data_IF_780594313885
#
_entry.id   IF_780594313885
#
_cell.length_a   1.000
_cell.length_b   1.000
_cell.length_c   1.000
_cell.angle_alpha   90.00
_cell.angle_beta   90.00
_cell.angle_gamma   90.00
#
_symmetry.space_group_name_H-M   'P 1'
#
loop_
_entity.id
_entity.type
_entity.pdbx_description
1 polymer ?
#
# COMPACT_ATOMS: atom_id res chain seq x y z
N UNK A 1 13.57 17.29 -9.96
CA UNK A 1 13.09 15.76 -10.04
C UNK A 1 11.58 15.85 -9.32
N UNK A 2 10.20 15.22 -9.62
CA UNK A 2 9.50 14.85 -8.42
C UNK A 2 9.64 13.62 -7.86
N UNK A 3 9.69 13.41 -6.66
CA UNK A 3 9.89 12.13 -5.99
C UNK A 3 8.98 12.21 -4.75
N UNK A 4 8.14 10.83 -4.32
CA UNK A 4 7.64 10.31 -3.23
C UNK A 4 8.89 9.80 -2.39
N UNK A 5 8.53 10.38 -1.11
CA UNK A 5 9.44 9.81 0.46
C UNK A 5 8.39 9.01 0.73
N UNK A 6 8.66 7.65 0.98
CA UNK A 6 8.13 7.09 1.57
C UNK A 6 9.15 6.74 3.15
N UNK A 7 8.99 7.62 4.45
CA UNK A 7 9.46 7.14 5.49
C UNK A 7 8.69 5.98 6.76
N UNK A 8 9.91 5.50 6.84
CA UNK A 8 9.38 4.86 7.84
C UNK A 8 9.47 5.72 9.78
N UNK A 9 8.54 4.85 10.68
CA UNK A 9 8.63 5.76 11.72
C UNK A 9 9.60 5.54 13.10
N UNK A 10 9.55 4.11 13.71
CA UNK A 10 10.56 3.91 14.57
C UNK A 10 12.01 3.50 14.00
N UNK A 11 12.77 3.96 15.03
CA UNK A 11 14.28 4.04 14.75
C UNK A 11 14.55 5.19 13.45
N UNK A 12 13.80 5.43 12.85
CA UNK A 12 13.90 6.49 11.65
C UNK A 12 13.71 7.79 11.93
N UNK A 13 12.03 8.30 11.83
CA UNK A 13 11.93 9.71 12.20
C UNK A 13 11.55 9.73 14.05
N UNK A 14 11.69 8.34 14.67
CA UNK A 14 11.03 8.80 15.82
C UNK A 14 12.70 7.75 16.47
N UNK A 15 12.83 7.80 17.62
CA UNK A 15 13.58 7.57 18.61
C UNK A 15 13.07 6.53 19.17
N UNK A 16 12.23 4.99 18.68
CA UNK A 16 11.86 4.28 20.00
C UNK A 16 11.71 2.82 19.91
N UNK A 17 12.66 2.40 20.45
CA UNK A 17 12.90 1.25 21.50
C UNK A 17 11.27 0.13 21.09
N UNK A 18 11.60 -0.44 20.19
CA UNK A 18 10.41 -1.32 19.87
C UNK A 18 10.06 -2.86 21.12
N UNK A 19 10.96 -2.69 21.53
CA UNK A 19 11.29 -4.32 22.72
C UNK A 19 11.44 -3.64 24.38
N UNK A 20 11.71 -2.15 23.91
CA UNK A 20 11.14 -1.40 25.60
C UNK A 20 9.55 -0.83 25.46
N UNK A 21 9.14 -0.56 24.20
CA UNK A 21 7.96 0.34 24.06
C UNK A 21 6.42 -0.54 24.44
N UNK A 22 6.77 -1.40 23.28
CA UNK A 22 6.08 -2.66 23.57
C UNK A 22 4.94 -3.14 24.63
N UNK A 23 6.01 -3.54 26.21
CA UNK A 23 5.91 -3.90 26.90
C UNK A 23 4.93 -3.13 28.07
N UNK A 24 5.37 -1.54 27.92
CA UNK A 24 4.83 -0.60 28.37
C UNK A 24 3.42 -0.41 27.86
N UNK A 25 3.32 0.14 26.68
CA UNK A 25 1.84 0.09 25.60
C UNK A 25 1.18 -1.20 26.73
N UNK A 26 1.63 -2.30 26.04
CA UNK A 26 0.48 -3.54 26.43
C UNK A 26 0.21 -3.56 28.48
N UNK A 27 0.92 -3.03 28.64
CA UNK A 27 0.72 -2.84 30.70
C UNK A 27 -0.30 -1.47 30.56
N UNK A 28 -0.18 -0.60 29.76
CA UNK A 28 -0.79 0.54 29.83
C UNK A 28 -2.01 0.11 29.62
N UNK A 29 -2.53 -0.27 28.14
CA UNK A 29 -3.91 -0.54 27.77
C UNK A 29 -4.56 -1.97 28.41
N UNK A 30 -3.67 -2.85 28.67
CA UNK A 30 -4.29 -3.83 29.46
C UNK A 30 -5.09 -3.62 31.06
N UNK A 31 -4.47 -2.36 31.93
CA UNK A 31 -4.41 -1.62 32.70
C UNK A 31 -6.08 -0.95 32.24
N UNK A 32 -5.97 -0.63 31.45
CA UNK A 32 -7.06 0.76 31.32
C UNK A 32 -8.11 -0.38 30.72
N UNK A 33 -8.06 -1.67 30.19
CA UNK A 33 -9.22 -2.18 29.88
C UNK A 33 -9.95 -3.05 30.93
N UNK A 34 -8.95 -3.23 32.08
CA UNK A 34 -9.33 -4.15 33.33
C UNK A 34 -10.48 -4.30 33.92
N UNK A 35 -11.35 -3.58 33.81
CA UNK A 35 -12.72 -4.00 34.02
C UNK A 35 -13.44 -4.52 33.41
N UNK A 36 -13.32 -4.60 32.06
CA UNK A 36 -14.09 -5.20 30.65
C UNK A 36 -13.20 -6.63 30.45
N UNK A 37 -11.53 -6.75 30.75
CA UNK A 37 -11.07 -8.10 30.22
C UNK A 37 -9.52 -8.05 31.22
N UNK A 38 -9.51 -9.40 31.53
CA UNK A 38 -8.51 -9.89 32.60
C UNK A 38 -7.26 -9.27 31.38
N UNK A 39 -6.10 -8.35 32.09
CA UNK A 39 -5.26 -8.15 31.37
C UNK A 39 -4.35 -8.79 31.07
N UNK A 40 -4.44 -10.64 31.50
CA UNK A 40 -3.35 -11.19 31.25
C UNK A 40 -3.92 -12.01 29.84
N UNK A 41 -5.06 -12.22 29.59
CA UNK A 41 -6.12 -12.63 28.93
C UNK A 41 -5.97 -11.90 27.58
N UNK A 42 -5.73 -10.33 28.10
CA UNK A 42 -5.61 -8.97 27.00
C UNK A 42 -4.62 -9.38 26.10
N UNK A 43 -3.62 -9.09 26.98
CA UNK A 43 -2.39 -9.36 26.42
C UNK A 43 -1.67 -10.62 25.51
N UNK A 44 -2.10 -11.61 25.86
CA UNK A 44 -2.26 -12.73 25.22
C UNK A 44 -2.91 -12.64 23.51
N UNK A 45 -4.15 -12.26 23.64
CA UNK A 45 -4.68 -12.35 22.90
C UNK A 45 -4.56 -11.00 21.74
N UNK A 46 -4.01 -10.22 22.18
CA UNK A 46 -3.65 -9.00 21.03
C UNK A 46 -2.65 -9.42 20.62
N UNK A 47 -1.41 -9.91 21.17
CA UNK A 47 -0.40 -10.30 20.44
C UNK A 47 -0.59 -11.66 19.19
N UNK A 48 -1.27 -12.76 19.60
CA UNK A 48 -1.83 -13.47 18.86
C UNK A 48 -2.85 -12.96 17.51
N UNK A 49 -3.59 -11.73 17.74
CA UNK A 49 -4.42 -11.03 17.00
C UNK A 49 -3.36 -9.90 16.06
N UNK A 50 -1.85 -9.83 16.33
CA UNK A 50 -1.35 -8.80 15.37
C UNK A 50 -0.59 -10.10 15.16
N UNK A 51 -0.45 -10.96 15.36
CA UNK A 51 0.69 -12.08 14.81
C UNK A 51 -0.28 -12.48 13.54
N UNK A 52 -1.47 -12.78 13.55
CA UNK A 52 -2.40 -12.90 12.41
C UNK A 52 -2.48 -12.05 11.38
N UNK A 53 -2.39 -10.30 11.56
CA UNK A 53 -2.58 -9.20 11.21
C UNK A 53 -1.40 -9.23 10.09
N UNK A 54 -0.10 -9.51 10.91
CA UNK A 54 1.23 -9.40 10.16
C UNK A 54 0.98 -10.38 9.36
N UNK A 55 0.47 -11.31 9.39
CA UNK A 55 0.47 -12.77 8.28
C UNK A 55 -0.18 -12.74 7.11
N UNK A 56 -1.04 -11.38 7.31
CA UNK A 56 -2.29 -11.02 6.63
C UNK A 56 -1.57 -11.08 4.74
N UNK A 57 -2.00 -11.78 3.74
CA UNK A 57 -1.81 -11.33 2.52
C UNK A 57 -3.20 -11.62 1.54
N UNK A 58 -4.27 -11.00 2.79
CA UNK A 58 -5.72 -11.02 1.44
C UNK A 58 -5.55 -9.67 1.26
N UNK A 59 -5.30 -9.05 -0.18
CA UNK A 59 -5.90 -7.58 -0.44
C UNK A 59 -7.63 -7.09 -0.38
N UNK A 60 -8.63 -8.46 0.10
CA UNK A 60 -9.68 -7.93 -0.38
C UNK A 60 -10.45 -7.63 1.25
N UNK A 61 -9.31 -7.63 2.12
CA UNK A 61 -9.05 -7.70 3.55
C UNK A 61 -8.41 -7.17 4.68
N UNK A 62 -9.09 -5.55 5.28
CA UNK A 62 -7.93 -4.54 5.86
C UNK A 62 -7.27 -5.56 6.99
N UNK A 63 -6.29 -4.65 7.60
CA UNK A 63 -5.62 -5.40 8.92
C UNK A 63 -6.59 -5.49 9.93
N UNK A 64 -7.30 -4.14 10.14
CA UNK A 64 -8.52 -3.60 10.84
C UNK A 64 -9.34 -5.21 11.11
N UNK A 65 -10.30 -5.55 9.99
CA UNK A 65 -10.71 -6.68 10.03
C UNK A 65 -9.95 -7.91 10.55
N UNK A 66 -9.29 -8.00 9.39
CA UNK A 66 -8.24 -9.59 10.17
C UNK A 66 -7.93 -9.60 11.72
N UNK A 67 -7.58 -8.51 12.63
CA UNK A 67 -7.47 -8.10 13.61
C UNK A 67 -8.82 -8.49 14.58
N UNK A 68 -9.61 -7.45 14.21
CA UNK A 68 -10.78 -8.01 14.76
C UNK A 68 -11.68 -9.48 15.13
N UNK A 69 -11.33 -9.81 13.96
CA UNK A 69 -12.15 -11.25 13.53
C UNK A 69 -11.22 -12.39 15.00
N UNK A 70 -9.99 -12.21 15.02
CA UNK A 70 -9.16 -13.04 16.00
C UNK A 70 -9.43 -12.21 17.07
N UNK A 71 -9.57 -11.17 17.72
CA UNK A 71 -9.38 -10.17 18.67
C UNK A 71 -10.61 -10.50 19.52
N UNK A 72 -11.59 -10.19 19.10
CA UNK A 72 -12.76 -9.67 19.83
C UNK A 72 -13.89 -11.12 20.22
N UNK A 73 -14.11 -12.25 19.37
CA UNK A 73 -14.50 -13.57 19.73
C UNK A 73 -13.49 -14.21 21.06
N UNK A 74 -12.10 -14.10 20.62
CA UNK A 74 -11.06 -15.23 21.42
C UNK A 74 -11.06 -13.89 22.80
N UNK A 75 -12.17 -13.04 23.16
CA UNK A 75 -12.28 -12.11 24.21
C UNK A 75 -13.40 -12.84 25.05
N UNK A 76 -14.71 -13.37 24.05
CA UNK A 76 -16.06 -13.53 24.29
C UNK A 76 -16.52 -12.13 24.51
N UNK A 77 -16.26 -10.79 23.77
CA UNK A 77 -16.62 -9.27 23.61
C UNK A 77 -16.82 -8.87 22.15
N UNK A 78 -18.15 -8.29 22.05
CA UNK A 78 -17.89 -7.29 20.82
C UNK A 78 -17.34 -5.99 20.79
N UNK A 79 -16.73 -5.44 19.76
CA UNK A 79 -15.79 -4.00 19.17
C UNK A 79 -16.96 -3.29 19.88
N UNK A 80 -18.01 -3.29 19.89
CA UNK A 80 -18.92 -1.86 20.44
C UNK A 80 -18.87 -2.20 22.21
N UNK A 81 -18.64 -3.23 22.90
CA UNK A 81 -18.67 -2.48 24.39
C UNK A 81 -17.34 -2.37 24.86
N UNK A 82 -15.91 -2.05 24.00
CA UNK A 82 -14.69 -1.86 24.10
C UNK A 82 -14.74 -0.33 23.39
N UNK A 83 -14.91 0.08 22.86
CA UNK A 83 -14.68 0.88 21.51
C UNK A 83 -14.51 2.30 22.28
N UNK A 84 -15.16 2.67 23.34
CA UNK A 84 -15.16 4.03 23.31
C UNK A 84 -13.72 3.68 24.78
N UNK A 85 -13.73 2.70 25.12
CA UNK A 85 -12.21 3.09 26.17
C UNK A 85 -11.35 2.57 25.77
N UNK A 86 -11.15 1.81 24.17
CA UNK A 86 -9.74 1.84 23.15
C UNK A 86 -9.92 3.34 22.86
N UNK A 87 -10.92 3.92 22.30
CA UNK A 87 -10.60 5.36 22.32
C UNK A 87 -10.31 6.52 22.95
N UNK A 88 -11.31 6.09 24.42
CA UNK A 88 -10.36 6.90 25.37
C UNK A 88 -8.56 7.05 25.55
N UNK A 89 -8.53 5.63 25.53
CA UNK A 89 -7.24 5.21 25.84
C UNK A 89 -5.99 5.66 24.96
N UNK A 90 -6.56 5.83 23.73
CA UNK A 90 -5.64 6.56 22.55
C UNK A 90 -5.52 7.93 22.75
N UNK A 91 -6.92 8.61 23.10
CA UNK A 91 -7.10 10.12 22.91
C UNK A 91 -5.93 10.61 24.21
N UNK A 92 -6.24 10.11 25.95
CA UNK A 92 -5.85 10.72 26.78
C UNK A 92 -4.86 9.88 27.66
N UNK A 93 -4.54 8.40 27.37
CA UNK A 93 -3.85 7.82 28.50
C UNK A 93 -2.17 7.37 27.37
N UNK A 94 -2.30 7.49 26.06
CA UNK A 94 -1.18 6.82 25.44
C UNK A 94 -0.42 7.94 25.42
N UNK A 95 -0.69 9.03 25.13
CA UNK A 95 0.45 10.02 25.29
C UNK A 95 1.34 9.99 26.70
N UNK A 96 1.09 9.55 27.43
CA UNK A 96 2.18 9.08 28.65
C UNK A 96 2.88 7.68 28.20
N UNK A 97 3.35 7.55 27.16
CA UNK A 97 4.70 6.59 26.44
C UNK A 97 5.49 7.33 25.61
N UNK A 98 4.84 8.60 25.80
CA UNK A 98 5.97 9.98 25.34
C UNK A 98 7.08 9.61 25.08
N UNK A 99 7.68 9.38 26.84
CA UNK A 99 8.64 9.68 27.58
C UNK A 99 9.35 8.43 27.25
N UNK A 100 9.00 7.04 26.67
CA UNK A 100 9.76 6.42 26.39
C UNK A 100 11.02 6.66 24.96
N UNK A 101 10.24 7.41 24.04
CA UNK A 101 10.69 7.75 23.01
C UNK A 101 11.23 8.97 22.95
N UNK A 102 12.01 9.59 21.80
CA UNK A 102 12.86 10.93 21.63
C UNK A 102 13.00 11.28 20.01
N UNK A 103 12.88 12.23 19.61
CA UNK A 103 12.73 13.06 17.95
C UNK A 103 14.36 12.48 17.20
N UNK A 104 13.80 11.90 16.74
CA UNK A 104 15.21 11.72 15.69
C UNK A 104 16.09 13.08 14.69
N UNK A 105 17.49 12.91 15.70
CA UNK A 105 18.28 14.17 14.73
C UNK A 105 18.60 14.01 13.32
N UNK A 106 17.81 14.90 12.82
CA UNK A 106 17.99 14.91 11.12
C UNK A 106 16.13 14.83 10.84
N UNK A 107 15.34 14.47 11.29
CA UNK A 107 14.04 14.00 10.89
C UNK A 107 13.30 15.52 10.58
N UNK A 108 13.42 16.62 11.12
CA UNK A 108 12.31 17.38 10.70
C UNK A 108 13.19 17.97 9.65
N UNK A 109 14.56 18.03 10.12
CA UNK A 109 15.35 18.75 8.99
C UNK A 109 14.74 18.45 7.61
N UNK A 110 14.92 16.99 7.61
CA UNK A 110 15.01 15.73 6.04
C UNK A 110 13.46 16.40 5.83
N UNK A 111 12.56 16.67 6.55
CA UNK A 111 10.88 16.50 6.51
C UNK A 111 10.93 17.99 5.85
N UNK A 112 11.23 18.99 6.58
CA UNK A 112 11.48 20.24 5.91
C UNK A 112 11.87 20.03 4.32
N UNK A 113 12.91 20.11 4.39
CA UNK A 113 13.93 20.15 3.14
C UNK A 113 13.09 18.99 1.93
N UNK A 114 12.63 17.91 2.33
CA UNK A 114 11.58 17.68 1.24
C UNK A 114 10.35 18.69 0.34
N UNK A 115 10.03 19.01 1.61
CA UNK A 115 8.68 19.62 1.56
C UNK A 115 9.07 21.32 0.61
N UNK A 116 10.27 21.86 0.97
CA UNK A 116 10.56 22.79 0.03
C UNK A 116 11.37 22.48 -1.13
N UNK A 117 11.75 21.11 -1.50
CA UNK A 117 11.70 20.79 -2.71
C UNK A 117 10.85 20.24 -3.20
N UNK A 118 9.26 20.39 -3.15
CA UNK A 118 7.79 19.96 -3.42
C UNK A 118 8.15 17.99 -3.53
N UNK A 119 8.64 17.81 -2.55
CA UNK A 119 8.97 16.19 -2.48
C UNK A 119 7.31 15.57 -1.56
N UNK A 120 6.52 14.83 -2.02
CA UNK A 120 5.85 14.15 -1.64
C UNK A 120 5.64 13.35 -0.36
N UNK A 121 5.61 13.23 0.91
CA UNK A 121 5.73 12.44 1.71
C UNK A 121 4.78 11.66 2.28
N UNK A 122 4.86 9.98 2.41
CA UNK A 122 3.98 9.25 3.08
C UNK A 122 4.48 8.88 4.14
N UNK A 123 4.17 8.36 5.53
CA UNK A 123 4.49 7.55 6.35
C UNK A 123 4.24 6.27 6.02
N UNK A 124 5.40 5.36 6.05
CA UNK A 124 5.56 4.20 5.72
C UNK A 124 5.89 3.36 6.58
N UNK A 125 5.26 3.90 7.57
CA UNK A 125 5.49 2.63 9.00
C UNK A 125 4.73 1.54 8.72
N UNK A 126 5.18 0.83 9.66
CA UNK A 126 3.98 -0.45 10.30
C UNK A 126 2.95 -0.51 10.17
N UNK A 127 1.77 -0.66 9.98
CA UNK A 127 0.67 -0.41 9.66
C UNK A 127 -0.34 -1.53 11.35
N UNK A 128 0.90 -1.60 12.37
CA UNK A 128 -0.31 -2.43 13.35
C UNK A 128 -0.78 -1.43 14.60
N UNK A 129 -0.24 -0.39 13.97
CA UNK A 129 -1.33 0.73 15.07
C UNK A 129 -2.47 1.73 14.63
N UNK A 130 -2.94 1.87 15.26
CA UNK A 130 -4.54 2.64 15.18
C UNK A 130 -3.84 4.13 14.73
N UNK A 131 -4.33 4.79 13.64
CA UNK A 131 -3.88 5.99 13.04
C UNK A 131 -3.90 7.23 13.72
N UNK A 132 -4.34 7.28 15.17
CA UNK A 132 -4.55 8.31 15.99
C UNK A 132 -3.22 7.24 17.02
N UNK A 133 -2.07 7.03 17.23
CA UNK A 133 -1.48 6.49 17.61
C UNK A 133 -0.46 6.76 17.07
N UNK A 134 -0.11 6.64 15.53
CA UNK A 134 0.79 7.27 14.40
C UNK A 134 0.71 8.71 14.51
N UNK A 135 -0.54 9.29 14.88
CA UNK A 135 -0.58 10.63 14.73
C UNK A 135 0.36 11.41 15.97
N UNK A 136 -0.04 10.34 17.49
CA UNK A 136 1.01 10.83 18.14
C UNK A 136 2.16 10.45 18.55
N UNK A 137 2.40 9.48 17.66
CA UNK A 137 4.27 9.27 17.32
C UNK A 137 4.50 10.04 16.63
N UNK A 138 4.11 10.29 15.06
CA UNK A 138 4.80 12.20 14.39
C UNK A 138 4.51 13.03 15.19
N UNK A 139 3.70 13.45 16.30
CA UNK A 139 3.86 14.71 16.94
C UNK A 139 5.17 14.40 18.15
N UNK A 140 5.48 13.50 18.86
CA UNK A 140 6.42 13.28 19.61
C UNK A 140 7.79 13.38 18.59
N UNK A 141 7.69 13.21 17.71
CA UNK A 141 9.04 13.15 16.52
C UNK A 141 9.02 14.68 16.22
N UNK A 142 8.69 15.95 16.69
CA UNK A 142 8.77 17.30 16.28
C UNK A 142 8.23 17.23 15.09
N UNK A 143 7.37 16.36 14.69
CA UNK A 143 6.79 16.58 13.22
C UNK A 143 5.30 17.30 12.94
N UNK A 144 4.64 17.31 14.51
CA UNK A 144 3.45 17.58 14.48
C UNK A 144 2.43 18.91 13.40
N UNK A 145 3.45 19.78 12.64
CA UNK A 145 2.62 20.82 11.65
C UNK A 145 2.92 19.61 11.03
N UNK A 146 3.66 19.05 10.31
CA UNK A 146 3.92 18.69 9.11
C UNK A 146 2.95 17.48 9.27
N UNK A 147 2.44 17.07 9.68
CA UNK A 147 0.89 16.28 9.35
C UNK A 147 -0.02 16.10 8.36
N UNK A 148 -0.31 17.33 8.45
CA UNK A 148 -1.34 17.33 7.30
C UNK A 148 -0.73 17.52 6.33
N UNK A 149 0.29 17.59 5.95
CA UNK A 149 1.34 17.45 4.47
C UNK A 149 1.54 16.31 4.17
N UNK A 150 1.38 15.42 5.09
CA UNK A 150 1.65 13.89 4.70
C UNK A 150 -0.04 13.30 3.96
N UNK A 151 0.61 12.85 2.66
CA UNK A 151 -0.56 12.44 2.27
C UNK A 151 -1.21 11.12 2.15
N UNK A 152 -0.14 10.32 2.57
CA UNK A 152 -1.16 9.10 3.29
C UNK A 152 -0.09 8.72 4.04
N UNK A 153 -0.55 8.00 5.92
CA UNK A 153 0.01 7.63 7.06
C UNK A 153 -0.70 6.28 7.36
N UNK A 154 0.30 5.59 6.78
CA UNK A 154 0.15 3.97 7.46
C UNK A 154 -0.69 4.02 8.48
N UNK A 155 -1.63 3.01 8.50
CA UNK A 155 -2.67 2.38 9.91
C UNK A 155 -3.16 1.34 9.52
N UNK A 156 -3.54 0.36 10.19
CA UNK A 156 -4.22 -1.27 11.06
C UNK A 156 -6.03 -0.65 9.78
N UNK A 157 -6.31 0.68 9.67
CA UNK A 157 -7.86 0.27 9.86
C UNK A 157 -7.92 0.22 8.30
N UNK A 158 -7.02 0.81 7.53
CA UNK A 158 -6.89 1.03 6.04
C UNK A 158 -6.50 0.31 5.60
N UNK A 159 -5.40 -0.31 5.39
CA UNK A 159 -4.35 -1.08 4.92
C UNK A 159 -4.46 -2.45 4.99
N UNK A 160 -4.11 -3.18 3.99
CA UNK A 160 -4.05 -4.69 4.12
C UNK A 160 -2.85 -5.95 4.41
N UNK A 161 -1.62 -4.83 4.16
CA UNK A 161 -0.44 -5.42 4.04
C UNK A 161 0.30 -4.59 5.17
N UNK A 162 0.92 -5.78 5.96
CA UNK A 162 1.73 -5.09 7.13
C UNK A 162 3.71 -5.22 6.91
N UNK A 163 4.38 -4.55 6.75
CA UNK A 163 5.52 -5.00 6.38
C UNK A 163 6.10 -5.89 7.26
N UNK A 164 6.90 -7.30 6.62
CA UNK A 164 7.80 -6.92 5.50
C UNK A 164 6.96 -7.53 3.95
N UNK A 165 5.84 -7.36 3.79
CA UNK A 165 5.08 -7.77 2.62
C UNK A 165 5.40 -6.72 1.30
N UNK A 166 5.78 -6.91 0.57
CA UNK A 166 6.02 -5.92 -0.61
C UNK A 166 4.21 -5.90 -0.87
N UNK A 167 3.64 -6.13 -1.15
CA UNK A 167 2.06 -5.17 -1.34
C UNK A 167 2.32 -4.32 -0.36
N UNK A 168 2.64 -3.89 0.37
CA UNK A 168 2.40 -2.94 1.65
C UNK A 168 2.68 -1.44 0.93
N UNK A 169 3.93 -1.79 0.12
CA UNK A 169 4.58 -0.48 -0.57
C UNK A 169 3.96 0.25 -1.51
N UNK A 170 3.23 -1.03 -2.33
CA UNK A 170 2.47 -1.05 -4.02
C UNK A 170 1.66 -0.15 -3.72
N UNK A 171 0.46 -0.60 -1.67
CA UNK A 171 -0.50 0.17 -1.48
C UNK A 171 0.06 1.54 -1.27
N UNK A 172 0.68 1.39 -0.83
CA UNK A 172 1.18 3.31 -0.17
C UNK A 172 1.10 3.81 -1.76
N UNK A 173 1.86 3.24 -3.31
CA UNK A 173 2.01 3.64 -4.22
C UNK A 173 0.65 4.28 -5.14
N UNK A 174 -0.39 3.12 -4.87
CA UNK A 174 -1.77 2.59 -5.70
C UNK A 174 -2.39 3.58 -5.05
N UNK A 175 -2.74 3.53 -3.45
CA UNK A 175 -3.60 4.76 -2.99
C UNK A 175 -3.21 6.51 -3.28
N UNK A 176 -1.94 6.68 -3.61
CA UNK A 176 -1.24 7.58 -4.01
C UNK A 176 -1.37 8.06 -5.61
N UNK A 177 -2.45 6.78 -5.89
CA UNK A 177 -3.18 6.90 -7.43
C UNK A 177 -1.53 6.77 -8.82
N UNK A 178 -0.47 5.94 -8.26
CA UNK A 178 0.60 5.71 -8.98
C UNK A 178 0.67 6.95 -9.71
N UNK A 179 1.44 8.20 -9.17
CA UNK A 179 1.88 9.02 -9.85
C UNK A 179 3.42 8.66 -10.54
N UNK A 180 3.51 9.69 -11.74
CA UNK A 180 4.34 9.40 -12.25
C UNK A 180 5.91 9.99 -12.40
N UNK A 181 6.31 9.90 -11.10
CA UNK A 181 7.54 10.38 -10.11
C UNK A 181 8.37 9.24 -9.80
N UNK A 182 9.55 9.57 -9.11
CA UNK A 182 10.34 8.87 -8.74
C UNK A 182 9.97 8.47 -7.06
N UNK A 183 10.40 6.88 -6.48
CA UNK A 183 9.52 7.22 -5.21
C UNK A 183 11.37 6.26 -4.50
N UNK A 184 11.45 6.81 -3.00
CA UNK A 184 12.35 5.88 -2.07
C UNK A 184 11.85 5.97 -0.64
N UNK A 185 12.46 4.76 -0.57
CA UNK A 185 11.97 3.95 1.03
C UNK A 185 13.27 4.51 1.98
N UNK A 186 12.88 5.32 3.00
CA UNK A 186 13.65 5.55 3.84
C UNK A 186 13.69 5.11 4.95
N UNK A 187 14.16 4.07 5.62
CA UNK A 187 14.19 3.31 7.07
C UNK A 187 15.22 2.57 7.46
N UNK A 188 15.08 2.61 8.83
CA UNK A 188 16.26 1.61 9.45
C UNK A 188 16.20 0.48 9.66
N UNK A 189 15.69 -0.53 9.23
CA UNK A 189 15.39 -2.00 9.30
C UNK A 189 15.33 -2.34 7.81
N UNK A 190 16.43 -3.50 7.61
CA UNK A 190 17.12 -4.23 6.53
C UNK A 190 15.83 -5.61 6.08
N UNK A 191 15.23 -5.76 6.66
CA UNK A 191 14.52 -6.87 6.60
C UNK A 191 13.17 -6.64 6.47
N UNK A 192 12.26 -5.18 7.23
CA UNK A 192 10.85 -4.66 7.13
C UNK A 192 10.96 -3.33 6.02
N UNK A 193 12.26 -2.81 5.90
CA UNK A 193 11.71 -1.36 5.30
C UNK A 193 12.48 -1.77 3.63
N UNK A 194 13.98 -2.34 3.71
CA UNK A 194 14.95 -2.10 2.67
C UNK A 194 14.68 -2.74 1.78
N UNK A 195 15.17 -4.52 2.03
CA UNK A 195 14.92 -5.56 0.71
C UNK A 195 13.41 -5.76 0.82
N UNK A 196 12.38 -5.35 1.43
CA UNK A 196 11.31 -6.00 0.56
C UNK A 196 10.38 -4.21 -0.20
N UNK A 197 11.03 -3.52 -0.26
CA UNK A 197 11.32 -2.25 -1.42
C UNK A 197 11.64 -2.17 -2.57
N UNK A 198 13.47 -2.81 -2.49
CA UNK A 198 14.24 -3.08 -3.28
C UNK A 198 13.82 -4.62 -4.12
N UNK A 199 12.96 -5.44 -3.57
CA UNK A 199 12.13 -6.53 -4.07
C UNK A 199 11.48 -6.04 -5.03
N UNK A 200 10.88 -5.14 -5.19
CA UNK A 200 9.75 -4.49 -6.03
C UNK A 200 10.15 -2.98 -6.56
N UNK A 201 11.30 -3.06 -7.06
CA UNK A 201 11.97 -2.47 -7.67
C UNK A 201 12.20 -0.55 -7.17
N UNK A 202 12.04 -0.34 -5.96
CA UNK A 202 11.81 1.24 -5.14
C UNK A 202 13.05 1.03 -4.51
N UNK A 203 13.69 2.29 -4.57
CA UNK A 203 15.11 2.82 -4.57
C UNK A 203 14.71 2.99 -2.87
N UNK A 204 15.92 2.62 -1.84
CA UNK A 204 15.99 2.33 -0.63
C UNK A 204 17.30 3.01 -0.14
N UNK A 205 17.09 3.93 0.57
CA UNK A 205 18.20 4.60 1.68
C UNK A 205 17.87 3.93 3.22
N UNK A 206 19.10 3.17 3.59
CA UNK A 206 19.23 2.80 4.85
C UNK A 206 19.69 3.71 5.95
N UNK A 207 19.25 3.81 6.81
CA UNK A 207 19.04 5.30 7.86
C UNK A 207 19.83 3.93 8.94
N UNK A 208 21.15 4.42 9.69
CA UNK A 208 21.92 3.91 10.07
C UNK A 208 23.37 5.13 10.60
N UNK A 209 23.78 4.69 12.30
CA UNK A 209 24.24 5.26 12.60
C UNK A 209 25.88 5.82 12.43
N UNK A 210 26.16 4.46 11.49
CA UNK A 210 27.58 4.31 10.98
C UNK A 210 27.66 5.31 9.78
N UNK A 211 28.17 6.51 9.66
CA UNK A 211 28.29 7.37 8.54
C UNK A 211 29.47 6.59 7.65
N UNK A 212 28.76 6.01 6.55
CA UNK A 212 28.96 5.49 5.46
C UNK A 212 29.82 6.95 4.65
N UNK A 213 30.40 6.96 3.63
CA UNK A 213 30.30 7.81 2.80
C UNK A 213 29.45 8.68 2.19
N UNK A 214 29.04 9.92 1.84
CA UNK A 214 28.14 10.73 1.40
C UNK A 214 26.80 10.31 -0.41
N UNK A 215 27.75 9.27 -0.66
CA UNK A 215 27.90 8.45 -2.01
C UNK A 215 26.30 6.79 -1.71
N UNK A 216 27.14 6.86 -0.63
CA UNK A 216 26.34 5.15 -0.15
C UNK A 216 25.11 5.66 -0.09
N UNK A 217 24.08 4.53 -0.28
CA UNK A 217 22.53 4.38 -0.15
C UNK A 217 22.02 4.18 1.45
N UNK A 218 23.40 4.71 2.17
CA UNK A 218 23.27 4.50 4.07
C UNK A 218 23.65 5.41 4.60
N UNK A 219 23.08 5.61 5.42
CA UNK A 219 24.08 6.73 6.61
C UNK A 219 22.77 7.32 7.53
N UNK A 220 23.12 8.27 7.80
CA UNK A 220 21.70 9.51 8.87
C UNK A 220 21.27 9.92 7.73
N UNK A 221 19.64 10.40 8.97
CA UNK A 221 19.15 11.56 8.27
C UNK A 221 19.63 12.82 7.21
N UNK A 222 20.73 13.29 7.65
CA UNK A 222 21.00 14.27 7.39
C UNK A 222 21.78 14.29 5.82
N UNK A 223 22.10 12.95 5.71
CA UNK A 223 23.22 12.61 4.02
C UNK A 223 21.31 12.34 3.24
N UNK A 224 20.42 11.94 3.38
CA UNK A 224 19.85 11.29 2.61
C UNK A 224 19.06 12.19 1.73
N UNK A 225 19.17 13.53 1.54
CA UNK A 225 18.98 14.83 0.59
C UNK A 225 20.07 14.66 -0.36
N UNK A 226 21.41 14.72 0.22
CA UNK A 226 22.86 14.97 -0.43
C UNK A 226 22.60 13.49 -0.90
N UNK A 227 22.50 11.98 -0.68
CA UNK A 227 21.99 11.03 -1.53
C UNK A 227 21.64 11.28 -2.40
N UNK A 228 20.36 12.00 -2.46
CA UNK A 228 18.83 12.15 -3.91
C UNK A 228 19.97 12.88 -4.62
N UNK A 229 20.66 13.80 -4.57
CA UNK A 229 21.19 15.29 -5.05
C UNK A 229 21.92 14.24 -6.04
N UNK A 230 22.88 13.16 -5.67
CA UNK A 230 23.70 12.68 -6.37
C UNK A 230 23.29 11.59 -7.16
N UNK A 231 21.92 11.07 -7.06
CA UNK A 231 21.06 9.89 -7.66
C UNK A 231 20.35 10.10 -8.98
N UNK A 232 21.22 9.46 -9.89
CA UNK A 232 20.05 10.01 -11.42
C UNK A 232 18.37 9.15 -11.14
N UNK A 233 17.97 10.74 -11.54
CA UNK A 233 16.69 10.46 -11.72
C UNK A 233 15.77 9.02 -12.25
N UNK A 234 16.68 8.94 -13.00
CA UNK A 234 16.02 7.28 -14.09
C UNK A 234 16.21 6.45 -13.27
N UNK A 235 17.06 6.28 -12.34
CA UNK A 235 17.11 4.81 -11.25
C UNK A 235 16.36 5.44 -9.99
N UNK A 236 15.34 6.43 -9.63
CA UNK A 236 14.46 6.25 -8.54
C UNK A 236 12.70 6.16 -9.58
N UNK A 237 13.28 5.52 -10.59
CA UNK A 237 11.36 5.20 -11.26
C UNK A 237 11.87 3.73 -10.80
N UNK A 238 10.29 3.59 -10.09
CA UNK A 238 10.19 1.73 -9.82
C UNK A 238 9.76 1.07 -10.84
N UNK A 239 10.71 -0.34 -10.95
CA UNK A 239 10.32 -1.26 -12.04
C UNK A 239 9.53 -2.29 -11.47
N UNK A 240 8.51 -2.29 -12.29
CA UNK A 240 7.37 -3.79 -11.09
C UNK A 240 7.31 -4.94 -12.24
N UNK A 241 8.31 -4.79 -12.61
CA UNK A 241 8.60 -6.60 -13.59
C UNK A 241 8.41 -7.74 -12.88
N UNK A 242 9.22 -7.70 -12.04
CA UNK A 242 9.91 -8.88 -11.28
C UNK A 242 8.34 -9.60 -10.82
N UNK A 243 8.14 -10.89 -10.94
CA UNK A 243 7.06 -11.78 -10.65
C UNK A 243 6.55 -10.98 -9.08
N UNK A 244 7.64 -10.72 -8.37
CA UNK A 244 6.95 -10.26 -6.78
C UNK A 244 6.53 -9.11 -7.06
N UNK A 245 7.27 -7.85 -8.03
CA UNK A 245 6.62 -6.96 -7.90
C UNK A 245 4.87 -7.06 -8.68
N UNK A 246 4.91 -7.91 -9.72
CA UNK A 246 3.26 -7.78 -10.88
C UNK A 246 2.51 -8.13 -9.05
N UNK A 247 2.68 -9.51 -8.53
CA UNK A 247 1.83 -9.92 -7.40
C UNK A 247 1.42 -9.02 -6.56
N UNK A 248 2.62 -8.23 -5.99
CA UNK A 248 2.52 -6.76 -5.34
C UNK A 248 1.62 -6.28 -6.20
N UNK A 249 1.84 -5.27 -7.34
CA UNK A 249 0.53 -4.10 -7.79
C UNK A 249 -0.59 -4.84 -8.05
N UNK A 250 -1.12 -6.17 -8.41
CA UNK A 250 -2.23 -6.77 -8.39
C UNK A 250 -2.66 -6.97 -7.57
N UNK A 251 -2.17 -7.01 -6.66
CA UNK A 251 -2.59 -7.20 -4.98
C UNK A 251 -3.29 -6.03 -4.55
N UNK A 252 -2.11 -4.88 -4.69
CA UNK A 252 -2.76 -3.60 -4.20
C UNK A 252 -3.49 -2.87 -4.78
N UNK A 253 -4.10 -3.28 -6.14
CA UNK A 253 -4.67 -2.92 -6.96
C UNK A 253 -6.37 -3.21 -6.14
N UNK A 254 -6.33 -4.60 -6.24
CA UNK A 254 -7.65 -4.66 -4.91
C UNK A 254 -8.23 -4.08 -3.77
N UNK A 255 -6.77 -4.22 -3.44
CA UNK A 255 -6.70 -3.21 -1.80
C UNK A 255 -7.36 -1.74 -2.08
N UNK A 256 -6.72 -1.37 -2.69
CA UNK A 256 -6.97 0.20 -3.05
C UNK A 256 -7.86 1.09 -3.98
N UNK A 257 -8.82 0.05 -4.51
CA UNK A 257 -9.61 0.32 -5.55
C UNK A 257 -10.98 0.62 -4.60
N UNK A 258 -11.38 0.13 -3.70
CA UNK A 258 -12.24 0.22 -3.15
C UNK A 258 -11.98 1.48 -2.50
N UNK A 259 -11.37 1.86 -1.49
CA UNK A 259 -11.04 3.18 -0.82
C UNK A 259 -11.30 4.54 -2.13
N UNK A 260 -10.07 4.29 -3.28
CA UNK A 260 -10.14 5.15 -3.56
C UNK A 260 -11.47 5.31 -4.57
N UNK A 261 -12.84 4.45 -4.53
CA UNK A 261 -13.61 4.75 -5.49
C UNK A 261 -14.35 5.70 -4.85
N UNK A 262 -14.59 5.37 -3.19
CA UNK A 262 -15.07 6.01 -2.37
C UNK A 262 -14.81 7.71 -1.64
N UNK A 263 -13.79 8.03 -2.88
CA UNK A 263 -13.44 9.60 -3.23
C UNK A 263 -14.64 10.50 -3.43
N UNK A 264 -15.12 9.71 -4.93
CA UNK A 264 -15.86 10.34 -5.18
C UNK A 264 -17.31 9.97 -5.29
N UNK A 265 -18.62 11.00 -5.18
CA UNK A 265 -19.54 10.70 -4.22
C UNK A 265 -20.54 9.74 -6.17
N UNK A 266 -21.14 8.90 -5.33
CA UNK A 266 -22.04 7.88 -6.15
C UNK A 266 -22.35 8.26 -7.33
N UNK A 267 -23.31 9.45 -7.39
CA UNK A 267 -23.91 9.98 -8.27
C UNK A 267 -23.22 10.73 -9.63
N UNK A 268 -21.54 10.58 -9.41
CA UNK A 268 -20.54 11.49 -9.81
C UNK A 268 -20.39 10.12 -11.07
N UNK A 269 -20.13 9.01 -10.24
CA UNK A 269 -19.47 7.94 -11.20
C UNK A 269 -19.43 7.69 -12.58
N UNK A 270 -20.90 7.96 -12.98
CA UNK A 270 -20.94 7.84 -14.82
C UNK A 270 -20.54 8.90 -15.06
N UNK A 271 -19.85 10.19 -14.40
CA UNK A 271 -19.53 11.54 -15.17
C UNK A 271 -18.21 11.58 -16.04
N UNK A 272 -18.38 11.96 -16.86
CA UNK A 272 -16.66 12.25 -17.40
C UNK A 272 -16.25 13.26 -18.15
N UNK A 273 -15.44 13.76 -16.42
CA UNK A 273 -14.69 15.10 -16.47
C UNK A 273 -14.04 15.76 -17.04
N UNK A 274 -13.86 15.00 -18.44
CA UNK A 274 -12.77 15.28 -19.50
C UNK A 274 -13.25 14.76 -21.19
N UNK A 275 -12.94 15.39 -21.94
CA UNK A 275 -14.04 14.79 -23.46
C UNK A 275 -13.92 13.57 -23.75
N UNK A 276 -12.75 13.30 -23.78
CA UNK A 276 -12.17 11.74 -24.62
C UNK A 276 -11.68 11.18 -23.06
N UNK A 277 -12.01 10.94 -21.72
CA UNK A 277 -11.77 10.20 -20.66
C UNK A 277 -12.61 9.68 -20.06
N UNK A 278 -12.35 8.42 -19.61
CA UNK A 278 -13.72 7.68 -19.06
C UNK A 278 -14.14 8.27 -17.92
N UNK A 279 -15.46 7.84 -17.49
CA UNK A 279 -15.71 7.66 -16.10
C UNK A 279 -15.64 6.64 -15.01
N UNK A 280 -15.91 6.48 -14.06
CA UNK A 280 -15.24 5.55 -12.81
C UNK A 280 -16.35 4.37 -13.27
N UNK A 281 -17.12 4.71 -13.50
CA UNK A 281 -17.78 3.64 -14.07
C UNK A 281 -17.46 3.05 -15.27
N UNK A 282 -17.18 3.50 -16.15
CA UNK A 282 -16.67 3.36 -17.71
C UNK A 282 -15.29 2.33 -16.96
N UNK A 283 -14.23 2.76 -16.21
CA UNK A 283 -13.09 1.89 -15.99
C UNK A 283 -13.09 1.28 -15.15
N UNK A 284 -14.02 0.65 -14.42
CA UNK A 284 -14.66 -0.17 -13.33
C UNK A 284 -15.07 -1.50 -14.48
N UNK A 285 -16.09 -1.26 -15.30
CA UNK A 285 -16.45 -2.15 -16.15
C UNK A 285 -15.04 -2.57 -17.21
N UNK A 286 -14.91 -1.83 -18.04
CA UNK A 286 -13.73 -2.33 -18.69
C UNK A 286 -12.59 -3.02 -18.14
N UNK A 287 -12.06 -2.50 -16.52
CA UNK A 287 -11.08 -3.31 -15.64
C UNK A 287 -11.63 -5.19 -15.33
N UNK A 288 -12.80 -5.27 -14.99
CA UNK A 288 -13.99 -6.34 -15.14
C UNK A 288 -13.86 -6.82 -16.30
N UNK A 289 -14.11 -6.28 -17.52
CA UNK A 289 -14.21 -7.20 -18.83
C UNK A 289 -12.87 -7.76 -19.35
N UNK A 290 -12.01 -6.66 -19.12
CA UNK A 290 -10.20 -7.09 -19.27
C UNK A 290 -10.07 -8.63 -18.75
N UNK A 291 -10.41 -8.25 -17.14
CA UNK A 291 -9.63 -9.47 -16.07
C UNK A 291 -10.48 -10.68 -16.51
N UNK A 292 -11.60 -10.79 -16.89
CA UNK A 292 -12.79 -12.28 -17.23
C UNK A 292 -12.23 -12.48 -18.47
N UNK A 293 -12.71 -11.58 -19.76
CA UNK A 293 -12.59 -12.14 -20.81
C UNK A 293 -11.01 -12.27 -21.57
N UNK A 294 -10.55 -11.61 -20.94
CA UNK A 294 -8.67 -11.34 -21.57
C UNK A 294 -7.61 -12.13 -20.92
N UNK A 295 -7.65 -11.60 -19.92
CA UNK A 295 -6.47 -11.95 -18.86
C UNK A 295 -6.89 -13.80 -18.09
N UNK A 296 -7.46 -13.61 -17.54
CA UNK A 296 -7.99 -15.21 -16.95
C UNK A 296 -7.59 -16.22 -18.18
N UNK A 297 -8.56 -15.82 -19.28
CA UNK A 297 -8.61 -17.12 -20.52
C UNK A 297 -7.19 -16.87 -21.07
N UNK A 298 -5.95 -15.59 -21.08
CA UNK A 298 -4.76 -15.72 -21.64
C UNK A 298 -3.76 -16.41 -21.09
N UNK A 299 -4.46 -16.52 -19.50
CA UNK A 299 -3.28 -17.45 -18.33
C UNK A 299 -3.26 -18.67 -18.28
N UNK A 300 -4.93 -19.20 -18.60
CA UNK A 300 -5.44 -20.51 -18.25
C UNK A 300 -4.41 -21.28 -19.59
N UNK A 301 -4.51 -20.76 -20.98
CA UNK A 301 -4.28 -21.04 -22.27
C UNK A 301 -2.55 -20.92 -22.39
N UNK A 302 -1.71 -20.08 -21.57
CA UNK A 302 -0.59 -20.40 -21.35
C UNK A 302 -0.10 -21.48 -20.17
N UNK A 303 -0.86 -21.54 -19.65
CA UNK A 303 -0.57 -22.90 -18.09
C UNK A 303 -1.18 -24.00 -19.06
N UNK A 304 -1.95 -24.34 -20.10
CA UNK A 304 -2.63 -25.49 -20.50
C UNK A 304 -1.57 -25.84 -21.64
N UNK A 305 -1.34 -25.02 -22.67
CA UNK A 305 -0.47 -25.05 -23.54
C UNK A 305 1.06 -25.00 -23.72
N UNK A 306 2.36 -25.46 -23.73
CA UNK A 306 3.44 -24.70 -24.36
C UNK A 306 3.52 -23.98 -25.61
N UNK A 307 4.11 -22.53 -25.39
CA UNK A 307 4.34 -21.78 -26.27
C UNK A 307 2.80 -21.27 -27.30
N UNK A 308 1.34 -21.00 -26.57
CA UNK A 308 0.32 -20.73 -27.17
C UNK A 308 0.63 -19.70 -27.72
N UNK A 309 -0.20 -19.50 -29.18
CA UNK A 309 -0.58 -18.42 -29.86
C UNK A 309 -1.75 -17.35 -28.69
N UNK A 310 -1.29 -16.29 -28.38
CA UNK A 310 -2.32 -15.13 -28.32
C UNK A 310 -2.92 -13.68 -28.68
N UNK A 311 -4.03 -14.13 -29.06
CA UNK A 311 -4.76 -13.11 -29.58
C UNK A 311 -4.79 -11.60 -29.22
N UNK A 312 -4.53 -10.74 -29.93
CA UNK A 312 -4.72 -9.43 -29.40
C UNK A 312 -6.45 -9.28 -29.57
N UNK A 313 -6.50 -8.35 -28.66
CA UNK A 313 -8.29 -7.49 -28.54
C UNK A 313 -7.96 -6.17 -28.20
N UNK A 314 -8.58 -5.44 -29.16
CA UNK A 314 -9.29 -4.07 -29.06
C UNK A 314 -10.21 -4.23 -27.82
N UNK A 315 -9.82 -3.37 -26.97
CA UNK A 315 -10.83 -3.90 -25.62
C UNK A 315 -11.55 -2.35 -25.19
N UNK A 316 -11.02 -1.63 -25.71
CA UNK A 316 -11.13 0.16 -25.43
C UNK A 316 -12.70 0.46 -26.57
N UNK A 317 -12.96 -0.14 -27.36
CA UNK A 317 -14.04 0.35 -27.86
C UNK A 317 -15.08 -0.71 -27.15
N UNK A 318 -15.15 -1.50 -26.35
CA UNK A 318 -16.02 -1.71 -25.39
C UNK A 318 -16.90 -0.79 -24.44
N UNK A 319 -16.24 0.06 -23.66
CA UNK A 319 -16.82 0.82 -22.95
C UNK A 319 -18.18 1.65 -24.04
N UNK A 320 -17.80 1.78 -25.22
CA UNK A 320 -19.04 2.30 -26.23
C UNK A 320 -20.37 1.24 -26.61
N UNK A 321 -19.62 0.22 -27.02
CA UNK A 321 -20.22 -0.85 -27.71
C UNK A 321 -20.81 -2.17 -26.46
N UNK A 322 -20.50 -1.78 -25.50
CA UNK A 322 -21.53 -2.12 -24.44
C UNK A 322 -22.26 -1.74 -23.16
N UNK A 323 -22.25 -0.07 -23.93
CA UNK A 323 -22.71 0.75 -22.95
C UNK A 323 -22.26 1.00 -21.24
N UNK A 324 -21.07 1.06 -21.04
CA UNK A 324 -20.59 0.80 -19.86
C UNK A 324 -21.02 1.87 -18.74
N UNK A 325 -20.98 3.26 -19.18
CA UNK A 325 -21.46 4.09 -18.40
C UNK A 325 -23.02 4.25 -18.01
N UNK A 326 -23.89 2.85 -18.54
CA UNK A 326 -25.12 2.87 -18.33
C UNK A 326 -25.29 1.15 -17.36
N UNK A 327 -24.13 0.39 -17.08
CA UNK A 327 -24.07 -0.37 -16.00
C UNK A 327 -23.67 0.31 -14.26
N UNK A 328 -23.82 -0.77 -13.54
CA UNK A 328 -23.85 -0.68 -12.08
C UNK A 328 -21.93 -0.42 -12.14
N UNK A 329 -21.47 0.43 -11.61
CA UNK A 329 -19.53 0.59 -11.64
C UNK A 329 -19.41 -0.26 -10.28
N UNK A 330 -20.07 -0.10 -9.18
CA UNK A 330 -20.14 -0.82 -7.57
C UNK A 330 -20.63 -2.35 -8.04
N UNK A 331 -20.98 -2.86 -9.10
CA UNK A 331 -21.43 -4.36 -9.78
C UNK A 331 -19.70 -4.60 -10.50
N UNK A 332 -19.39 -3.65 -11.29
CA UNK A 332 -18.55 -3.52 -11.65
C UNK A 332 -17.05 -4.51 -11.04
N UNK A 333 -16.69 -3.71 -9.73
CA UNK A 333 -16.14 -3.40 -8.83
C UNK A 333 -15.83 -4.67 -8.29
N UNK A 334 -17.36 -5.10 -8.02
CA UNK A 334 -17.30 -6.06 -7.26
C UNK A 334 -16.70 -7.70 -7.99
N UNK A 335 -17.44 -7.73 -9.42
CA UNK A 335 -16.76 -8.82 -10.09
C UNK A 335 -15.29 -8.67 -10.47
N UNK A 336 -14.92 -7.47 -10.59
CA UNK A 336 -13.49 -7.06 -10.64
C UNK A 336 -12.62 -8.02 -10.21
N UNK A 337 -12.89 -7.17 -8.82
CA UNK A 337 -12.23 -8.18 -7.28
C UNK A 337 -12.64 -9.16 -7.17
N UNK A 338 -13.39 -9.89 -7.26
CA UNK A 338 -14.05 -11.52 -7.56
C UNK A 338 -12.95 -12.24 -8.70
N UNK A 339 -12.79 -11.97 -9.98
CA UNK A 339 -12.07 -12.06 -10.98
C UNK A 339 -10.13 -12.36 -10.61
N UNK A 340 -9.54 -10.85 -10.38
CA UNK A 340 -8.42 -10.74 -9.77
C UNK A 340 -8.28 -11.44 -8.75
N UNK A 341 -8.88 -11.90 -7.46
CA UNK A 341 -8.12 -12.80 -6.22
C UNK A 341 -8.31 -14.00 -7.32
N UNK A 342 -9.23 -14.83 -8.22
CA UNK A 342 -8.77 -15.75 -8.85
C UNK A 342 -7.58 -15.69 -9.19
N UNK A 343 -7.07 -14.61 -10.55
CA UNK A 343 -5.70 -14.69 -10.89
C UNK A 343 -5.10 -14.34 -10.12
N UNK A 344 -4.55 -14.02 -9.13
CA UNK A 344 -3.59 -13.62 -8.11
C UNK A 344 -2.99 -15.11 -7.65
N UNK A 345 -4.58 -16.22 -7.21
CA UNK A 345 -4.45 -17.16 -6.70
C UNK A 345 -3.70 -18.06 -8.15
N UNK A 346 -3.79 -17.70 -9.00
CA UNK A 346 -3.42 -18.89 -10.04
C UNK A 346 -1.86 -18.25 -10.05
N UNK A 347 -1.66 -16.83 -10.37
CA UNK A 347 -0.05 -16.43 -10.50
C UNK A 347 0.52 -16.70 -9.10
N UNK A 348 -0.11 -16.89 -7.71
CA UNK A 348 0.67 -17.76 -6.67
C UNK A 348 1.45 -18.94 -6.92
N UNK A 349 0.69 -20.03 -7.75
CA UNK A 349 0.80 -21.20 -8.07
C UNK A 349 2.10 -21.19 -9.21
N UNK A 350 2.76 -19.99 -9.23
CA UNK A 350 3.73 -20.24 -10.47
C UNK A 350 4.76 -20.32 -10.10
N UNK A 351 5.66 -21.65 -10.68
CA UNK A 351 7.15 -22.08 -10.32
C UNK A 351 7.97 -20.70 -11.43
N UNK A 352 9.28 -20.81 -11.36
CA UNK A 352 9.69 -20.22 -11.92
C UNK A 352 9.98 -20.42 -13.40
N UNK A 353 9.71 -21.82 -13.70
CA UNK A 353 9.48 -22.06 -15.42
C UNK A 353 8.37 -21.57 -15.97
N UNK A 354 7.22 -21.87 -15.32
CA UNK A 354 6.06 -21.08 -15.29
C UNK A 354 5.91 -19.79 -15.96
N UNK A 355 6.63 -18.69 -14.91
CA UNK A 355 7.02 -17.54 -15.48
C UNK A 355 7.51 -17.40 -16.35
N UNK A 356 9.00 -17.91 -16.69
CA UNK A 356 9.34 -17.67 -17.75
C UNK A 356 8.65 -18.59 -19.36
N UNK A 357 7.73 -19.51 -19.16
CA UNK A 357 7.43 -20.04 -20.04
C UNK A 357 7.12 -18.97 -21.14
N UNK A 358 7.33 -18.92 -22.78
CA UNK A 358 7.47 -18.60 -23.78
C UNK A 358 5.94 -18.50 -24.54
N UNK A 359 5.03 -17.43 -24.70
CA UNK A 359 4.29 -17.30 -25.34
C UNK A 359 4.24 -16.75 -26.72
N UNK A 360 3.17 -16.64 -27.93
CA UNK A 360 3.65 -15.79 -28.99
C UNK A 360 2.31 -14.56 -28.82
N UNK A 361 2.27 -13.48 -28.91
CA UNK A 361 1.69 -12.49 -29.30
C UNK A 361 1.52 -12.03 -29.89
N UNK A 362 0.02 -11.60 -30.61
CA UNK A 362 -0.34 -11.21 -31.87
C UNK A 362 0.48 -9.62 -32.32
N UNK A 363 0.35 -9.25 -30.93
CA UNK A 363 1.40 -7.62 -31.80
C UNK A 363 2.78 -7.69 -30.84
N UNK A 364 2.78 -8.16 -29.44
CA UNK A 364 4.33 -8.55 -29.31
C UNK A 364 5.16 -9.00 -29.48
N UNK A 365 4.48 -10.22 -30.42
CA UNK A 365 5.30 -11.28 -30.93
C UNK A 365 5.74 -11.81 -29.57
N UNK A 366 6.92 -12.81 -30.02
CA UNK A 366 7.58 -13.68 -29.03
C UNK A 366 7.77 -12.78 -27.49
N UNK A 367 7.33 -13.54 -26.36
CA UNK A 367 7.36 -13.19 -24.95
C UNK A 367 6.99 -14.03 -24.10
N UNK A 368 6.87 -13.86 -22.97
CA UNK A 368 6.57 -14.39 -22.06
C UNK A 368 5.48 -14.49 -20.64
N UNK A 369 5.06 -15.33 -20.10
CA UNK A 369 4.14 -15.27 -19.19
C UNK A 369 4.44 -13.84 -18.09
N UNK A 370 5.68 -13.85 -17.51
CA UNK A 370 5.80 -12.61 -16.71
C UNK A 370 5.51 -11.53 -18.00
N UNK A 371 6.53 -11.32 -19.38
CA UNK A 371 5.90 -10.25 -19.60
C UNK A 371 4.30 -9.93 -19.60
N UNK A 372 3.68 -10.85 -19.93
CA UNK A 372 2.30 -10.59 -20.12
C UNK A 372 2.00 -10.07 -18.73
N UNK A 373 2.11 -11.07 -17.62
CA UNK A 373 1.28 -10.36 -16.66
C UNK A 373 2.18 -9.05 -15.87
N UNK A 374 2.95 -8.72 -16.21
CA UNK A 374 3.23 -7.24 -16.03
C UNK A 374 2.46 -6.22 -16.94
N UNK A 375 2.01 -6.49 -17.83
CA UNK A 375 1.36 -5.61 -18.72
C UNK A 375 -0.44 -5.66 -18.31
N UNK A 376 -0.60 -6.31 -17.06
CA UNK A 376 -1.89 -6.46 -16.70
C UNK A 376 -1.66 -5.01 -15.44
N UNK A 377 -0.71 -5.55 -14.86
CA UNK A 377 0.28 -4.76 -13.81
C UNK A 377 0.23 -3.54 -13.87
N UNK A 378 0.61 -3.06 -15.56
CA UNK A 378 0.78 -1.52 -15.95
C UNK A 378 -0.45 -0.96 -16.20
N UNK A 379 -1.25 -2.10 -16.37
CA UNK A 379 -2.91 -1.61 -16.98
C UNK A 379 -3.66 -1.28 -16.08
N UNK A 380 -3.39 -1.74 -14.85
CA UNK A 380 -4.35 -1.50 -13.73
C UNK A 380 -3.73 -0.07 -13.02
N UNK A 381 -2.23 0.37 -13.03
CA UNK A 381 -1.71 1.41 -12.56
C UNK A 381 -2.23 2.73 -13.67
N UNK A 382 -2.51 1.89 -14.85
CA UNK A 382 -3.17 3.54 -15.56
C UNK A 382 -4.31 3.40 -15.00
N UNK A 383 -5.17 3.19 -15.07
CA UNK A 383 -6.67 3.28 -14.50
C UNK A 383 -7.06 3.74 -13.37
N UNK A 384 -5.93 2.96 -12.07
CA UNK A 384 -6.13 3.67 -10.87
C UNK A 384 -5.38 5.16 -10.58
N UNK A 385 -4.73 5.79 -12.13
CA UNK A 385 -4.63 7.31 -12.31
C UNK A 385 -5.70 7.95 -12.83
N UNK A 386 -6.25 7.32 -14.11
CA UNK A 386 -7.35 8.13 -14.37
C UNK A 386 -8.32 8.14 -13.31
N UNK A 387 -8.61 6.75 -12.51
CA UNK A 387 -9.45 7.46 -11.12
C UNK A 387 -9.24 8.65 -10.36
N UNK A 388 -8.21 8.58 -9.82
CA UNK A 388 -7.55 9.67 -9.28
C UNK A 388 -7.22 11.24 -10.26
N UNK A 389 -7.59 10.74 -11.30
CA UNK A 389 -7.69 12.57 -11.66
C UNK A 389 -8.94 12.82 -12.41
N UNK A 390 -10.03 11.99 -11.98
CA UNK A 390 -11.20 12.08 -12.11
C UNK A 390 -11.83 12.90 -10.64
N UNK A 391 -10.81 12.10 -9.95
CA UNK A 391 -11.31 13.40 -8.38
C UNK A 391 -10.76 14.56 -8.16
N UNK A 392 -9.34 14.36 -8.37
CA UNK A 392 -8.93 15.77 -9.27
C UNK A 392 -9.81 16.69 -9.78
N UNK A 393 -10.58 16.83 -10.83
CA UNK A 393 -11.30 17.36 -11.65
C UNK A 393 -12.40 17.53 -11.17
N UNK A 394 -13.36 16.75 -9.99
CA UNK A 394 -14.03 16.56 -9.69
C UNK A 394 -13.80 17.99 -8.42
N UNK A 395 -13.05 17.56 -7.76
CA UNK A 395 -12.87 18.95 -6.46
C UNK A 395 -12.08 20.29 -7.04
N UNK A 396 -11.58 20.26 -8.43
CA UNK A 396 -11.79 21.91 -9.00
C UNK A 396 -13.04 22.05 -10.28
N UNK A 397 -14.00 21.99 -9.92
CA UNK A 397 -15.41 21.95 -10.42
C UNK A 397 -15.99 21.94 -9.24
#
# INVERSE_FOLDING_TARGET
MTLTLLLDLDDTLLQNDMATFIPAYLQALSKHLAEKVSPDHLVKQLMRATQIMVANDRPDRTLKETFDQAFYPALGIEEKQVHQEIEDFYQNHFNQLQGLTRPMPGAVELVNEALQRNYDLILATNPLFPLLANLHRLKWAGLGNSIPLFRIIASYETFHFAKPNPAFFTELLARDGWREQGALMVGNDLEMDILPARKIGIQTFLVSPISNSSASDSGNLTHVINWIDQTPAEVMIPEFSSPEAILAVLKSTVAALPMLCNKLPGEHWNTRFAHNEWCQTEILCHLRDVEIEVNLPRLRKAIESPNPFIAGVDTDQWAEQRNYRQQSGEQALREFMDARLELIRILQEFSPDIWARKVRHAIFGPTSLQELSSIIASHDRIHIRQIVQNQERFLRN
#
